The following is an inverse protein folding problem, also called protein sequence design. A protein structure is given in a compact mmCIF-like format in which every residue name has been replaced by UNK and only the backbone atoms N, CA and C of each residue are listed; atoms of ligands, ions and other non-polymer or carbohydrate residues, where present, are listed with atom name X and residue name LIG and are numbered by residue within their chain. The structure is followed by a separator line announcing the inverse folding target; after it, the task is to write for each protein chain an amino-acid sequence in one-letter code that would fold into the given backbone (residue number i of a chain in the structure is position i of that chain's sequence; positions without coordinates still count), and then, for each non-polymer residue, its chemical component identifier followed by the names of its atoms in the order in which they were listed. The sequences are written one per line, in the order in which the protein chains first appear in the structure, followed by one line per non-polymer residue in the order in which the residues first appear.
data_IF_785818047928
#
_entry.id   IF_785818047928
#
_cell.length_a   1.000
_cell.length_b   1.000
_cell.length_c   1.000
_cell.angle_alpha   90.00
_cell.angle_beta   90.00
_cell.angle_gamma   90.00
#
_symmetry.space_group_name_H-M   'P 1'
#
loop_
_entity.id
_entity.type
_entity.pdbx_description
1 polymer ?
#
# COMPACT_ATOMS: atom_id res chain seq x y z
N UNK A 1 -7.60 66.50 -74.18
CA UNK A 1 -7.10 66.59 -73.03
C UNK A 1 -8.42 65.96 -71.93
N UNK A 2 -8.48 64.80 -72.12
CA UNK A 2 -8.90 63.48 -71.01
C UNK A 2 -8.33 62.82 -70.88
N UNK A 3 -6.88 62.41 -70.48
CA UNK A 3 -6.42 61.23 -70.40
C UNK A 3 -5.69 61.30 -68.67
N UNK A 4 -5.25 62.22 -68.75
CA UNK A 4 -4.48 62.66 -67.79
C UNK A 4 -4.84 62.96 -66.13
N UNK A 5 -5.90 63.80 -66.11
CA UNK A 5 -6.86 63.76 -65.03
C UNK A 5 -7.56 62.55 -64.14
N UNK A 6 -7.89 61.56 -65.18
CA UNK A 6 -8.74 60.63 -64.94
C UNK A 6 -7.32 59.57 -64.42
N UNK A 7 -6.25 59.46 -64.87
CA UNK A 7 -5.25 58.45 -64.17
C UNK A 7 -4.79 59.22 -62.92
N UNK A 8 -4.10 60.55 -63.13
CA UNK A 8 -3.85 61.16 -61.76
C UNK A 8 -5.06 60.97 -60.73
N UNK A 9 -6.40 60.87 -60.76
CA UNK A 9 -7.99 60.54 -59.65
C UNK A 9 -7.95 59.41 -59.32
N UNK A 10 -7.19 58.13 -60.26
CA UNK A 10 -7.77 56.92 -60.25
C UNK A 10 -5.57 56.67 -58.60
N UNK A 11 -4.88 57.47 -59.55
CA UNK A 11 -3.52 56.73 -58.70
C UNK A 11 -4.04 57.54 -57.15
N UNK A 12 -4.66 58.89 -57.09
CA UNK A 12 -4.52 59.29 -55.82
C UNK A 12 -5.91 58.84 -54.77
N UNK A 13 -7.10 58.05 -55.71
CA UNK A 13 -7.47 56.79 -55.03
C UNK A 13 -7.23 55.50 -54.48
N UNK A 14 -5.88 55.09 -54.99
CA UNK A 14 -5.15 54.20 -55.15
C UNK A 14 -4.07 54.30 -54.13
N UNK A 15 -3.89 55.25 -53.57
CA UNK A 15 -3.04 56.02 -52.33
C UNK A 15 -3.63 55.83 -51.25
N UNK A 16 -5.03 56.53 -51.07
CA UNK A 16 -6.10 56.89 -49.96
C UNK A 16 -6.44 55.26 -49.92
N UNK A 17 -6.71 54.43 -50.56
CA UNK A 17 -6.54 53.36 -50.19
C UNK A 17 -5.56 52.46 -49.74
N UNK A 18 -4.51 52.13 -50.12
CA UNK A 18 -3.12 51.68 -49.38
C UNK A 18 -3.13 52.57 -47.60
N UNK A 19 -3.11 53.50 -47.99
CA UNK A 19 -2.89 54.70 -46.70
C UNK A 19 -3.88 53.97 -45.49
N UNK A 20 -5.21 53.84 -45.93
CA UNK A 20 -6.20 53.53 -45.16
C UNK A 20 -6.03 52.15 -44.66
N UNK A 21 -5.81 50.85 -45.58
CA UNK A 21 -5.63 49.98 -45.55
C UNK A 21 -3.85 49.51 -44.24
N UNK A 22 -3.35 50.42 -44.31
CA UNK A 22 -1.94 50.32 -43.31
C UNK A 22 -2.43 50.76 -42.44
N UNK A 23 -3.06 52.22 -41.84
CA UNK A 23 -4.19 52.64 -41.13
C UNK A 23 -4.33 51.62 -39.94
N UNK A 24 -5.39 50.61 -40.86
CA UNK A 24 -6.42 49.74 -40.33
C UNK A 24 -5.04 48.59 -39.90
N UNK A 25 -4.65 48.04 -40.41
CA UNK A 25 -3.56 46.82 -40.34
C UNK A 25 -2.72 47.17 -38.90
N UNK A 26 -2.18 48.46 -38.86
CA UNK A 26 -1.53 48.92 -37.97
C UNK A 26 -2.41 49.02 -36.82
N UNK A 27 -3.87 49.40 -36.34
CA UNK A 27 -4.47 49.76 -35.27
C UNK A 27 -5.04 47.77 -34.79
N UNK A 28 -5.48 47.25 -36.17
CA UNK A 28 -5.14 45.95 -35.40
C UNK A 28 -4.10 45.16 -34.87
N UNK A 29 -2.82 45.11 -35.39
CA UNK A 29 -2.13 45.22 -35.02
C UNK A 29 -1.74 45.18 -33.82
N UNK A 30 -1.76 46.63 -33.33
CA UNK A 30 -1.18 47.08 -31.75
C UNK A 30 -2.48 46.25 -31.01
N UNK A 31 -3.95 46.08 -31.42
CA UNK A 31 -4.87 45.79 -30.33
C UNK A 31 -4.69 44.31 -30.37
N UNK A 32 -4.36 43.24 -31.00
CA UNK A 32 -3.67 41.91 -31.30
C UNK A 32 -2.35 41.69 -30.30
N UNK A 33 -1.58 42.43 -30.18
CA UNK A 33 -0.57 42.52 -29.17
C UNK A 33 -1.03 42.88 -27.45
N UNK A 34 -1.78 43.89 -27.40
CA UNK A 34 -2.26 44.38 -26.36
C UNK A 34 -3.26 42.91 -25.75
N UNK A 35 -3.99 42.70 -26.51
CA UNK A 35 -4.65 41.53 -25.87
C UNK A 35 -4.01 39.93 -25.75
N UNK A 36 -3.04 40.12 -26.63
CA UNK A 36 -1.69 39.04 -25.91
C UNK A 36 -1.21 39.40 -24.98
N UNK A 37 -0.78 40.40 -24.61
CA UNK A 37 0.33 40.18 -22.91
C UNK A 37 -1.09 40.20 -21.66
N UNK A 38 -1.79 40.74 -22.13
CA UNK A 38 -3.11 40.99 -21.09
C UNK A 38 -3.46 39.29 -20.80
N UNK A 39 -3.88 38.22 -21.79
CA UNK A 39 -3.63 36.91 -21.63
C UNK A 39 -2.61 36.19 -20.83
N UNK A 40 -1.46 36.32 -21.32
CA UNK A 40 0.10 36.02 -20.85
C UNK A 40 0.52 36.16 -19.78
N UNK A 41 -0.38 37.70 -19.16
CA UNK A 41 0.01 37.94 -17.32
C UNK A 41 -1.60 37.37 -17.08
N UNK A 42 -2.44 37.27 -17.23
CA UNK A 42 -3.21 36.57 -16.25
C UNK A 42 -3.15 34.98 -16.25
N UNK A 43 -2.73 34.18 -17.54
CA UNK A 43 -1.48 32.65 -17.27
C UNK A 43 -0.54 32.82 -16.60
N UNK A 44 -0.15 33.50 -16.60
CA UNK A 44 1.52 33.76 -15.63
C UNK A 44 1.24 33.54 -14.22
N UNK A 45 -0.02 34.54 -13.69
CA UNK A 45 -0.56 34.99 -12.48
C UNK A 45 -1.03 33.77 -11.89
N UNK A 46 -1.69 32.79 -12.69
CA UNK A 46 -2.39 31.56 -12.34
C UNK A 46 -1.66 30.49 -12.64
N UNK A 47 -0.44 31.03 -13.18
CA UNK A 47 0.32 29.78 -12.90
C UNK A 47 1.43 29.86 -11.39
N UNK A 48 1.40 31.09 -11.16
CA UNK A 48 2.08 31.61 -9.88
C UNK A 48 1.31 31.00 -8.79
N UNK A 49 -0.06 31.33 -8.88
CA UNK A 49 -0.63 30.84 -7.79
C UNK A 49 -1.02 29.75 -7.29
N UNK A 50 -1.05 28.67 -8.77
CA UNK A 50 -0.87 27.22 -8.24
C UNK A 50 -0.02 26.38 -8.05
N UNK A 51 1.36 27.82 -8.02
CA UNK A 51 2.24 27.07 -8.17
C UNK A 51 2.56 27.45 -6.44
N UNK A 52 2.08 28.64 -5.95
CA UNK A 52 2.62 29.06 -4.08
C UNK A 52 1.14 27.88 -3.38
N UNK A 53 0.28 27.83 -4.52
CA UNK A 53 -0.70 26.99 -3.65
C UNK A 53 -0.56 25.32 -3.05
N UNK A 54 0.47 24.72 -4.31
CA UNK A 54 1.08 23.64 -4.27
C UNK A 54 2.23 23.50 -3.61
N UNK A 55 3.21 24.57 -3.27
CA UNK A 55 4.38 25.13 -2.23
C UNK A 55 3.59 25.02 -0.79
N UNK A 56 2.23 25.46 -0.53
CA UNK A 56 1.61 25.60 0.40
C UNK A 56 0.78 24.33 1.17
N UNK A 57 0.56 23.56 -0.23
CA UNK A 57 0.08 22.05 0.12
C UNK A 57 1.31 21.42 0.76
N UNK A 58 2.40 21.36 0.20
CA UNK A 58 3.55 20.77 0.29
C UNK A 58 4.19 21.24 2.10
N UNK A 59 4.17 22.19 1.91
CA UNK A 59 4.73 22.55 3.38
C UNK A 59 3.53 22.22 4.68
N UNK A 60 2.27 21.92 4.37
CA UNK A 60 1.41 21.88 5.46
C UNK A 60 1.36 20.28 5.55
N UNK A 61 1.79 19.06 4.16
CA UNK A 61 1.82 17.70 4.32
C UNK A 61 3.35 17.69 4.91
N UNK A 62 4.11 17.91 4.76
CA UNK A 62 5.58 18.30 5.61
C UNK A 62 5.23 18.20 7.37
N UNK A 63 4.93 19.23 7.48
CA UNK A 63 4.38 19.33 8.86
C UNK A 63 3.68 18.72 9.48
N UNK A 64 2.31 18.21 8.41
CA UNK A 64 1.58 17.12 9.19
C UNK A 64 2.24 15.56 9.49
N UNK A 65 3.42 15.51 8.34
CA UNK A 65 4.19 14.53 8.40
C UNK A 65 5.02 14.49 9.37
N UNK A 66 5.92 15.68 9.58
CA UNK A 66 6.25 15.43 10.86
C UNK A 66 6.09 15.89 12.43
N UNK A 67 4.55 16.21 12.25
CA UNK A 67 3.83 15.98 13.32
C UNK A 67 3.53 14.66 13.79
N UNK A 68 3.25 13.88 12.97
CA UNK A 68 3.15 12.26 12.43
C UNK A 68 3.92 11.55 13.01
N UNK A 69 5.23 12.35 12.97
CA UNK A 69 6.39 11.39 13.50
C UNK A 69 6.91 11.85 14.60
N UNK A 70 6.46 12.89 15.44
CA UNK A 70 6.65 13.59 16.41
C UNK A 70 5.04 12.98 17.54
N UNK A 71 3.98 12.22 16.39
CA UNK A 71 3.49 11.79 17.45
C UNK A 71 3.56 9.67 17.17
N UNK A 72 4.68 9.44 16.96
CA UNK A 72 5.01 8.07 17.32
C UNK A 72 5.61 8.44 18.20
N UNK A 73 5.09 7.80 19.81
CA UNK A 73 5.38 7.66 20.81
C UNK A 73 6.37 6.86 21.20
N UNK A 74 7.92 7.10 21.19
CA UNK A 74 9.30 6.64 21.45
C UNK A 74 10.06 5.30 19.96
N UNK A 75 11.05 6.01 19.70
CA UNK A 75 11.59 5.23 19.18
C UNK A 75 12.69 3.97 19.56
N UNK A 76 12.00 4.21 20.97
CA UNK A 76 12.61 2.87 21.98
C UNK A 76 11.31 1.57 21.87
N UNK A 77 10.46 1.85 21.60
CA UNK A 77 9.18 0.68 21.21
C UNK A 77 9.93 -0.50 20.48
N UNK A 78 10.57 0.07 19.46
CA UNK A 78 11.05 -1.14 18.31
C UNK A 78 12.00 -1.93 19.02
N UNK A 79 13.31 -1.26 19.09
CA UNK A 79 14.58 -1.84 19.84
C UNK A 79 13.81 -2.54 21.34
N UNK A 80 12.85 -2.18 22.13
CA UNK A 80 12.55 -2.76 22.89
C UNK A 80 11.97 -4.34 22.16
N UNK A 81 11.00 -4.23 21.60
CA UNK A 81 10.39 -5.61 20.97
C UNK A 81 11.06 -6.55 20.32
N UNK A 82 11.94 -5.51 19.27
CA UNK A 82 12.24 -6.57 18.29
C UNK A 82 14.14 -6.54 18.55
N UNK A 83 14.76 -6.16 19.60
CA UNK A 83 15.96 -6.24 19.64
C UNK A 83 16.89 -5.33 19.05
N UNK A 84 16.46 -4.56 17.49
CA UNK A 84 17.33 -3.64 16.98
C UNK A 84 16.54 -2.46 16.82
N UNK A 85 17.67 -1.37 15.99
CA UNK A 85 16.68 -0.62 15.46
C UNK A 85 15.76 -0.61 14.70
N UNK A 86 14.77 0.10 14.86
CA UNK A 86 13.69 0.45 13.47
C UNK A 86 14.66 0.08 12.19
N UNK A 87 14.70 -0.38 11.06
CA UNK A 87 14.54 -0.10 9.85
C UNK A 87 14.07 0.68 9.22
N UNK A 88 15.18 2.08 8.84
CA UNK A 88 15.23 2.73 7.79
C UNK A 88 14.25 2.85 6.53
N UNK A 89 13.42 3.64 6.34
CA UNK A 89 12.30 3.36 4.92
C UNK A 89 12.80 3.02 3.67
N UNK A 90 14.13 3.16 3.37
CA UNK A 90 14.90 3.07 2.47
C UNK A 90 15.75 1.40 2.43
N UNK A 91 15.48 0.45 3.62
CA UNK A 91 15.95 -0.85 3.70
C UNK A 91 15.72 -1.77 2.62
N UNK A 92 14.80 -1.66 1.42
CA UNK A 92 14.36 -2.29 0.76
C UNK A 92 15.05 -3.17 -0.77
N UNK A 93 16.38 -2.15 -0.37
CA UNK A 93 17.27 -2.33 -1.58
C UNK A 93 18.09 -3.30 -1.53
N UNK A 94 18.97 -3.94 -0.13
CA UNK A 94 19.95 -5.00 0.74
C UNK A 94 19.27 -6.04 0.78
N UNK A 95 19.85 -7.22 0.24
CA UNK A 95 19.53 -8.53 0.99
C UNK A 95 19.14 -8.41 2.09
N UNK A 96 18.17 -9.66 2.39
CA UNK A 96 17.11 -9.37 3.50
C UNK A 96 18.63 -9.96 4.76
N UNK A 97 19.18 -9.61 5.62
CA UNK A 97 19.83 -10.37 6.38
C UNK A 97 19.32 -11.24 7.88
N UNK A 98 19.30 -12.50 7.67
CA UNK A 98 18.52 -13.38 8.13
C UNK A 98 18.85 -13.28 9.25
N UNK A 99 20.09 -13.57 9.58
CA UNK A 99 20.32 -13.69 11.13
C UNK A 99 19.77 -12.83 11.99
N UNK A 100 19.64 -11.81 11.87
CA UNK A 100 19.06 -10.38 12.30
C UNK A 100 17.71 -10.20 12.47
N UNK A 101 16.90 -10.50 10.71
CA UNK A 101 15.52 -11.05 11.00
C UNK A 101 15.40 -12.29 11.66
N UNK A 102 16.08 -13.32 12.14
CA UNK A 102 15.54 -14.42 13.20
C UNK A 102 15.60 -13.65 14.76
N UNK A 103 16.68 -12.64 14.56
CA UNK A 103 16.64 -12.49 15.97
C UNK A 103 16.16 -11.51 16.24
N UNK A 104 14.91 -10.98 15.60
CA UNK A 104 13.96 -9.69 15.42
C UNK A 104 12.65 -10.58 16.04
N UNK A 105 12.33 -11.62 15.29
CA UNK A 105 11.63 -12.37 15.58
C UNK A 105 11.69 -13.34 16.86
N UNK A 106 12.91 -13.73 17.19
CA UNK A 106 12.67 -14.53 18.59
C UNK A 106 12.83 -13.39 20.26
N UNK A 107 13.27 -12.02 19.68
CA UNK A 107 12.92 -10.81 20.44
C UNK A 107 11.39 -10.76 20.75
N UNK A 108 10.69 -10.93 19.78
CA UNK A 108 9.24 -10.41 19.55
C UNK A 108 8.28 -11.75 20.54
N UNK A 109 8.97 -12.63 20.53
CA UNK A 109 8.06 -13.78 21.17
C UNK A 109 8.59 -13.82 22.79
N UNK A 110 9.84 -13.52 23.05
CA UNK A 110 10.38 -13.03 24.40
C UNK A 110 9.78 -12.13 25.05
N UNK A 111 9.29 -10.74 24.08
CA UNK A 111 8.02 -9.52 24.48
C UNK A 111 7.29 -9.94 24.74
N UNK A 112 6.46 -11.14 23.98
CA UNK A 112 4.78 -11.49 23.88
C UNK A 112 4.63 -12.11 25.64
N UNK A 113 5.79 -12.63 25.61
CA UNK A 113 5.51 -14.03 26.96
C UNK A 113 5.61 -12.84 27.97
N UNK A 114 5.86 -11.83 28.38
CA UNK A 114 6.03 -10.94 29.18
C UNK A 114 4.75 -9.82 29.12
N UNK A 115 3.88 -10.08 28.40
CA UNK A 115 2.39 -9.59 29.07
C UNK A 115 1.55 -10.35 29.38
N UNK A 116 0.64 -9.57 29.61
CA UNK A 116 -0.75 -9.70 30.59
C UNK A 116 -1.41 -11.03 30.74
N UNK A 117 -1.59 -11.15 28.80
CA UNK A 117 -2.78 -11.66 28.03
C UNK A 117 -2.11 -12.90 28.01
N UNK A 118 -0.49 -13.25 28.02
CA UNK A 118 -0.26 -14.70 28.42
C UNK A 118 0.20 -14.97 29.41
N UNK A 119 0.72 -14.02 30.33
CA UNK A 119 1.10 -14.41 31.73
C UNK A 119 -0.11 -14.72 32.59
N UNK A 120 -1.60 -14.81 32.11
CA UNK A 120 -2.69 -15.21 33.30
C UNK A 120 -3.23 -16.28 32.29
N UNK A 121 -2.61 -17.03 31.42
CA UNK A 121 -3.18 -18.32 30.72
C UNK A 121 -1.79 -19.40 30.67
N UNK A 122 -1.94 -20.41 31.64
CA UNK A 122 -0.65 -21.32 31.56
C UNK A 122 -0.02 -21.91 30.41
N UNK A 123 0.21 -21.67 29.28
CA UNK A 123 0.47 -21.92 28.06
C UNK A 123 1.92 -22.36 28.13
N UNK A 124 1.87 -23.84 27.57
CA UNK A 124 2.88 -24.64 27.28
C UNK A 124 4.19 -23.68 26.48
N UNK A 125 4.93 -23.92 26.51
CA UNK A 125 6.14 -23.03 25.60
C UNK A 125 6.27 -21.73 25.26
N UNK A 126 4.97 -20.63 25.94
CA UNK A 126 4.84 -19.64 25.43
C UNK A 126 4.07 -19.37 24.14
N UNK A 127 4.37 -17.96 24.55
CA UNK A 127 4.00 -17.31 22.85
C UNK A 127 4.40 -17.98 21.81
N UNK A 128 5.56 -18.53 21.92
CA UNK A 128 6.44 -19.19 20.21
C UNK A 128 5.17 -20.57 20.49
N UNK A 129 5.48 -21.32 21.92
CA UNK A 129 4.29 -22.59 21.71
C UNK A 129 3.21 -22.43 20.89
N UNK A 130 2.36 -21.27 21.21
CA UNK A 130 1.14 -20.66 20.89
C UNK A 130 0.78 -20.89 19.43
N UNK A 131 1.63 -19.90 19.35
CA UNK A 131 1.54 -19.60 17.24
C UNK A 131 2.27 -20.70 16.58
N UNK A 132 3.10 -21.89 17.21
CA UNK A 132 3.52 -22.89 16.27
C UNK A 132 2.45 -24.04 16.47
N UNK A 133 1.56 -24.14 17.78
CA UNK A 133 0.30 -25.05 17.52
C UNK A 133 -0.60 -24.76 16.83
N UNK A 134 -1.09 -23.18 16.60
CA UNK A 134 -1.87 -22.29 15.96
C UNK A 134 -1.63 -22.82 14.62
N UNK A 135 -0.38 -23.00 14.46
CA UNK A 135 0.26 -22.89 12.61
C UNK A 135 -0.16 -24.50 12.59
N UNK A 136 -0.08 -25.67 13.44
CA UNK A 136 0.33 -26.48 13.12
C UNK A 136 -1.24 -26.86 12.63
N UNK A 137 -2.43 -26.69 13.33
CA UNK A 137 -3.69 -27.48 13.47
C UNK A 137 -3.93 -26.38 12.21
N UNK A 138 -3.68 -25.21 11.51
CA UNK A 138 -4.36 -24.31 10.38
C UNK A 138 -3.81 -25.29 9.31
N UNK A 139 -2.47 -25.53 9.31
CA UNK A 139 -1.67 -26.82 8.06
C UNK A 139 -2.28 -27.72 7.81
N UNK A 140 -2.53 -28.25 8.45
CA UNK A 140 -3.15 -29.58 8.75
C UNK A 140 -4.64 -29.74 8.47
N UNK A 141 -5.41 -28.49 8.65
CA UNK A 141 -6.83 -28.20 7.77
C UNK A 141 -6.88 -27.12 6.76
N UNK A 142 -6.12 -26.72 5.72
CA UNK A 142 -6.73 -25.80 4.84
C UNK A 142 -7.44 -25.41 4.54
N UNK A 143 -7.67 -24.15 4.34
CA UNK A 143 -9.37 -23.13 3.41
C UNK A 143 -9.66 -24.30 2.01
N UNK A 144 -11.03 -24.00 2.18
CA UNK A 144 -11.08 -24.03 0.41
C UNK A 144 -11.29 -23.16 -0.49
N UNK A 145 -10.39 -23.12 -1.29
CA UNK A 145 -9.95 -22.15 -2.01
C UNK A 145 -10.53 -22.05 -3.59
N UNK A 146 -11.46 -23.24 -4.03
CA UNK A 146 -11.88 -23.19 -5.19
C UNK A 146 -13.15 -23.91 -4.78
N UNK A 147 -13.65 -23.42 -5.77
CA UNK A 147 -15.71 -23.83 -6.04
C UNK A 147 -16.41 -23.82 -3.98
N UNK A 148 -15.67 -22.96 -3.76
CA UNK A 148 -16.71 -22.57 -2.50
C UNK A 148 -18.09 -22.10 -2.37
N UNK A 149 -18.93 -21.52 -3.85
CA UNK A 149 -19.91 -21.23 -3.92
C UNK A 149 -20.50 -22.15 -4.86
N UNK A 150 -19.94 -23.57 -4.96
CA UNK A 150 -20.57 -24.72 -5.52
C UNK A 150 -21.46 -25.18 -3.94
N UNK A 151 -21.37 -25.31 -3.03
CA UNK A 151 -22.00 -26.27 -1.65
C UNK A 151 -21.67 -25.48 -0.73
N UNK A 152 -23.12 -25.58 -0.40
CA UNK A 152 -23.25 -24.08 1.15
C UNK A 152 -22.67 -25.16 2.28
N UNK A 153 -22.30 -26.14 2.08
CA UNK A 153 -21.29 -26.76 3.07
C UNK A 153 -20.14 -26.71 3.14
N UNK A 154 -19.41 -26.11 1.71
CA UNK A 154 -18.28 -25.52 1.45
C UNK A 154 -18.01 -24.06 2.00
N UNK A 155 -18.88 -23.37 1.85
CA UNK A 155 -18.99 -22.23 2.28
C UNK A 155 -19.44 -21.99 3.66
N UNK A 156 -20.31 -22.45 4.25
CA UNK A 156 -20.21 -22.43 6.10
C UNK A 156 -18.57 -23.27 6.69
N UNK A 157 -18.33 -23.84 5.56
CA UNK A 157 -16.82 -24.59 6.42
C UNK A 157 -15.57 -23.40 6.18
N UNK A 158 -15.69 -22.75 5.19
CA UNK A 158 -14.50 -21.54 5.45
C UNK A 158 -15.33 -20.44 6.03
N UNK A 159 -16.17 -19.93 6.39
CA UNK A 159 -16.87 -18.71 7.04
C UNK A 159 -16.64 -19.30 8.61
N UNK A 160 -17.07 -20.62 8.66
CA UNK A 160 -16.20 -20.67 10.24
C UNK A 160 -15.29 -21.34 10.47
N UNK A 161 -14.04 -21.45 9.80
CA UNK A 161 -12.34 -22.09 9.44
C UNK A 161 -12.17 -21.69 10.71
N UNK A 162 -11.45 -20.39 10.96
CA UNK A 162 -10.62 -20.16 12.77
C UNK A 162 -11.20 -20.89 13.50
N UNK A 163 -12.51 -20.97 14.01
CA UNK A 163 -13.36 -20.98 14.72
C UNK A 163 -13.13 -22.65 14.98
N UNK A 164 -13.31 -23.16 14.08
CA UNK A 164 -13.28 -24.66 13.62
C UNK A 164 -11.77 -25.14 14.00
N UNK A 165 -11.32 -24.68 13.23
CA UNK A 165 -10.16 -25.43 13.25
C UNK A 165 -9.09 -25.02 14.82
N UNK A 166 -8.96 -23.64 15.21
CA UNK A 166 -8.01 -23.42 16.25
C UNK A 166 -9.28 -23.49 17.85
N UNK A 167 -10.49 -23.21 17.46
CA UNK A 167 -11.51 -23.32 18.82
C UNK A 167 -11.68 -22.26 19.30
N UNK A 168 -12.49 -21.65 20.69
CA UNK A 168 -12.91 -20.37 21.10
C UNK A 168 -11.21 -19.48 21.98
N UNK A 169 -10.46 -20.60 22.66
CA UNK A 169 -9.59 -20.01 23.28
C UNK A 169 -8.49 -19.31 22.47
N UNK A 170 -8.10 -19.98 21.62
CA UNK A 170 -7.18 -20.12 21.19
C UNK A 170 -7.05 -18.17 20.28
N UNK A 171 -9.05 -18.27 19.81
CA UNK A 171 -9.34 -17.03 18.89
C UNK A 171 -9.63 -15.69 19.81
N UNK A 172 -9.81 -15.79 21.17
CA UNK A 172 -9.75 -15.15 21.89
C UNK A 172 -8.48 -14.30 22.10
N UNK A 173 -7.88 -15.58 22.69
CA UNK A 173 -6.39 -14.77 22.69
C UNK A 173 -5.53 -14.22 21.73
N UNK A 174 -5.54 -14.62 20.50
CA UNK A 174 -5.34 -13.64 19.47
C UNK A 174 -5.99 -12.50 19.00
N UNK A 175 -7.69 -12.43 19.63
CA UNK A 175 -8.13 -11.17 19.24
C UNK A 175 -7.61 -10.16 20.69
N UNK A 176 -6.85 -10.68 21.31
CA UNK A 176 -6.20 -10.08 22.80
C UNK A 176 -4.92 -9.77 22.13
N UNK A 177 -4.65 -10.26 21.52
CA UNK A 177 -2.71 -10.23 21.22
C UNK A 177 -3.29 -8.74 20.16
N UNK A 178 -4.23 -8.88 19.57
CA UNK A 178 -4.26 -8.15 18.00
C UNK A 178 -4.59 -6.67 18.39
N UNK A 179 -5.70 -6.29 19.73
CA UNK A 179 -6.12 -5.33 20.34
C UNK A 179 -5.46 -5.07 21.18
N UNK A 180 -4.25 -5.61 21.72
CA UNK A 180 -3.34 -5.25 22.92
C UNK A 180 -1.74 -4.52 22.16
N UNK A 181 -2.07 -5.04 21.12
CA UNK A 181 -0.24 -5.19 20.21
C UNK A 181 -0.24 -4.17 18.97
N UNK A 182 -1.34 -3.34 18.73
CA UNK A 182 -1.40 -2.65 17.56
C UNK A 182 -0.63 -1.74 17.18
N UNK A 183 0.45 -1.55 18.21
CA UNK A 183 1.14 -0.10 18.04
C UNK A 183 2.59 -1.38 16.84
N UNK A 184 2.70 -2.75 17.08
CA UNK A 184 3.90 -3.08 17.10
C UNK A 184 3.58 -4.35 15.85
N UNK A 185 2.38 -4.37 15.71
CA UNK A 185 1.63 -5.23 14.63
C UNK A 185 2.00 -5.21 13.32
N UNK A 186 2.92 -4.41 12.96
CA UNK A 186 2.47 -3.43 11.49
C UNK A 186 3.92 -4.06 11.37
N UNK A 187 5.11 -3.70 12.11
CA UNK A 187 6.32 -3.92 12.28
C UNK A 187 6.52 -5.67 12.40
N UNK A 188 5.51 -6.09 13.15
CA UNK A 188 5.94 -7.84 13.52
C UNK A 188 5.63 -8.34 12.30
N UNK A 189 4.49 -8.10 11.63
CA UNK A 189 4.40 -9.07 10.40
C UNK A 189 5.18 -8.96 8.92
N UNK A 190 5.87 -7.52 9.19
CA UNK A 190 7.44 -7.52 8.43
C UNK A 190 8.07 -8.28 8.79
N UNK A 191 8.61 -8.63 9.91
CA UNK A 191 9.59 -9.70 10.40
C UNK A 191 9.08 -11.02 10.15
N UNK A 192 7.69 -11.34 10.17
CA UNK A 192 7.71 -12.85 10.22
C UNK A 192 7.47 -12.99 8.63
N UNK A 193 6.72 -12.56 7.72
CA UNK A 193 7.31 -12.35 6.15
C UNK A 193 8.83 -12.54 6.03
N UNK A 194 9.44 -11.63 6.68
CA UNK A 194 10.70 -11.66 6.12
C UNK A 194 11.45 -13.14 6.27
N UNK A 195 11.10 -13.29 7.49
CA UNK A 195 11.57 -14.44 7.90
C UNK A 195 10.96 -15.67 7.61
N UNK A 196 9.43 -16.23 7.47
CA UNK A 196 9.39 -17.44 6.96
C UNK A 196 8.38 -17.56 5.43
N UNK A 197 9.00 -16.40 4.52
CA UNK A 197 8.95 -16.37 3.44
C UNK A 197 10.07 -15.81 2.43
N UNK A 198 10.71 -14.67 2.62
CA UNK A 198 12.20 -14.31 2.17
C UNK A 198 13.75 -15.53 2.68
N UNK A 199 13.27 -15.74 4.51
CA UNK A 199 14.48 -16.69 4.58
C UNK A 199 14.20 -17.75 4.85
N UNK A 200 13.32 -18.36 4.17
CA UNK A 200 12.34 -19.61 4.40
C UNK A 200 13.09 -20.61 5.94
N UNK A 201 12.46 -19.87 6.96
CA UNK A 201 12.79 -19.85 8.10
C UNK A 201 11.60 -20.53 8.79
N UNK A 202 11.92 -21.67 10.05
CA UNK A 202 11.18 -22.59 10.86
C UNK A 202 10.64 -21.57 11.99
N UNK A 203 8.99 -21.71 12.49
CA UNK A 203 9.16 -21.24 13.53
C UNK A 203 9.81 -21.93 14.85
N UNK A 204 10.07 -21.05 15.58
CA UNK A 204 10.86 -21.30 17.15
C UNK A 204 10.15 -22.71 17.27
N UNK A 205 11.28 -23.51 17.42
CA UNK A 205 10.92 -24.89 18.10
C UNK A 205 10.48 -26.05 17.25
N UNK A 206 10.31 -25.68 15.73
CA UNK A 206 10.25 -26.72 14.38
C UNK A 206 11.43 -26.08 13.87
N UNK A 207 11.58 -27.91 13.16
CA UNK A 207 13.22 -28.26 12.58
C UNK A 207 12.72 -27.72 10.92
N UNK A 208 11.50 -27.95 10.53
CA UNK A 208 11.12 -27.80 9.21
C UNK A 208 10.57 -26.13 8.69
N UNK A 209 11.13 -25.41 8.06
CA UNK A 209 10.52 -24.16 7.66
C UNK A 209 8.78 -24.61 6.59
N UNK A 210 8.10 -23.70 7.19
CA UNK A 210 6.80 -23.13 6.72
C UNK A 210 6.73 -23.41 4.77
N UNK A 211 6.18 -24.60 4.36
CA UNK A 211 6.12 -24.69 3.12
C UNK A 211 5.08 -23.30 1.99
N UNK A 212 5.35 -22.70 1.19
CA UNK A 212 5.20 -21.53 0.66
C UNK A 212 3.96 -22.41 -0.01
N UNK A 213 3.20 -23.83 -0.40
CA UNK A 213 2.17 -23.79 -0.47
C UNK A 213 1.06 -23.79 0.02
N UNK A 214 1.18 -24.19 1.42
CA UNK A 214 0.32 -23.84 2.61
C UNK A 214 0.06 -22.32 2.56
N UNK A 215 1.38 -21.56 3.05
CA UNK A 215 1.34 -20.35 3.01
C UNK A 215 -0.04 -19.00 1.82
N UNK A 216 0.30 -20.45 0.40
CA UNK A 216 -0.48 -19.55 -0.33
C UNK A 216 -1.50 -20.20 -0.31
N UNK A 217 -1.87 -21.31 0.29
CA UNK A 217 -3.25 -21.79 0.88
C UNK A 217 -4.07 -20.34 2.00
N UNK A 218 -3.60 -20.21 2.61
CA UNK A 218 -4.52 -19.21 3.10
C UNK A 218 -3.64 -17.66 2.34
N UNK A 219 -3.16 -17.33 1.57
CA UNK A 219 -3.25 -15.72 1.23
C UNK A 219 -4.36 -16.38 -0.03
N UNK A 220 -4.46 -17.31 -0.61
CA UNK A 220 -5.63 -17.29 -1.52
C UNK A 220 -6.93 -17.64 -0.87
N UNK A 221 -6.96 -17.48 0.61
CA UNK A 221 -8.38 -17.86 1.11
C UNK A 221 -8.77 -16.26 1.02
N UNK A 222 -7.82 -15.38 1.51
CA UNK A 222 -8.21 -14.25 2.53
C UNK A 222 -8.90 -13.29 1.13
N UNK A 223 -7.54 -13.89 -0.05
CA UNK A 223 -8.05 -12.56 -1.47
C UNK A 223 -9.32 -13.03 -2.25
N UNK A 224 -9.31 -14.23 -2.28
CA UNK A 224 -10.23 -15.19 -3.18
C UNK A 224 -11.59 -15.76 -2.90
N UNK A 225 -11.30 -16.07 -1.57
CA UNK A 225 -12.66 -16.50 -1.30
C UNK A 225 -13.96 -15.87 -0.29
N UNK A 226 -15.11 -16.18 -0.24
CA UNK A 226 -16.06 -15.24 0.50
C UNK A 226 -15.69 -15.41 2.21
N UNK A 227 -15.53 -16.43 2.40
CA UNK A 227 -15.21 -16.97 4.03
C UNK A 227 -14.36 -16.18 4.25
N UNK A 228 -12.92 -15.80 3.46
CA UNK A 228 -11.87 -15.02 4.07
C UNK A 228 -11.84 -13.83 3.74
N UNK A 229 -12.46 -13.24 2.94
CA UNK A 229 -12.41 -11.95 2.38
C UNK A 229 -13.95 -11.60 3.61
N UNK A 230 -14.84 -12.02 4.01
CA UNK A 230 -15.90 -11.70 5.15
C UNK A 230 -15.03 -11.84 6.46
N UNK A 231 -14.25 -12.55 6.81
CA UNK A 231 -13.26 -12.60 7.72
C UNK A 231 -12.78 -11.54 8.52
N UNK A 232 -11.82 -11.14 6.94
CA UNK A 232 -11.12 -9.36 7.23
C UNK A 232 -12.28 -8.28 7.01
N UNK A 233 -13.17 -8.39 6.41
CA UNK A 233 -14.23 -7.81 6.65
C UNK A 233 -14.65 -6.84 8.26
N UNK A 234 -14.46 -8.15 9.07
CA UNK A 234 -15.09 -8.17 10.93
C UNK A 234 -13.73 -7.35 11.38
N UNK A 235 -12.48 -7.04 10.67
CA UNK A 235 -11.38 -6.29 11.51
C UNK A 235 -10.94 -4.98 10.99
N UNK A 236 -10.07 -4.67 11.79
CA UNK A 236 -9.70 -2.94 12.10
C UNK A 236 -8.81 -2.78 10.76
N UNK A 237 -9.35 -1.50 9.91
CA UNK A 237 -8.85 -1.42 8.33
C UNK A 237 -7.60 -1.82 8.60
N UNK A 238 -6.31 -1.62 9.35
CA UNK A 238 -5.13 -1.45 9.46
C UNK A 238 -4.88 -3.14 9.18
N UNK A 239 -5.42 -4.25 10.24
CA UNK A 239 -5.36 -5.22 9.81
C UNK A 239 -5.69 -5.99 8.63
N UNK A 240 -6.55 -5.82 7.93
CA UNK A 240 -7.51 -5.89 6.69
C UNK A 240 -6.39 -5.73 5.91
N UNK A 241 -5.84 -4.60 5.41
CA UNK A 241 -5.02 -3.94 4.53
C UNK A 241 -3.51 -4.89 4.46
N UNK A 242 -3.09 -4.83 6.12
CA UNK A 242 -1.57 -5.76 6.08
C UNK A 242 -1.92 -6.90 5.74
N UNK A 243 -2.80 -7.78 6.22
CA UNK A 243 -3.08 -9.29 5.61
C UNK A 243 -3.61 -9.30 4.48
N UNK A 244 -4.31 -8.49 3.78
CA UNK A 244 -3.99 -8.27 2.11
C UNK A 244 -2.75 -8.25 1.52
N UNK A 245 -1.72 -7.46 1.73
CA UNK A 245 -0.77 -7.33 1.32
C UNK A 245 0.25 -7.87 1.10
N UNK A 246 0.14 -8.95 2.60
CA UNK A 246 1.41 -10.18 2.70
C UNK A 246 0.57 -11.19 1.81
N UNK A 247 -0.29 -11.44 1.97
CA UNK A 247 -0.79 -11.98 1.39
C UNK A 247 -0.66 -11.77 -0.71
N UNK A 248 -1.24 -11.00 -1.10
CA UNK A 248 -0.49 -10.27 -2.39
C UNK A 248 0.85 -11.02 -2.55
N UNK A 249 1.99 -10.61 -1.64
CA UNK A 249 3.42 -10.63 -1.77
C UNK A 249 3.83 -12.52 -1.74
N UNK A 250 2.87 -12.97 -0.82
CA UNK A 250 3.15 -14.66 -0.92
C UNK A 250 2.42 -15.33 -2.26
N UNK A 251 1.30 -14.95 -3.06
CA UNK A 251 0.92 -14.92 -4.37
C UNK A 251 1.84 -15.27 -5.27
N UNK A 252 2.51 -13.35 -5.52
CA UNK A 252 3.34 -12.99 -6.19
C UNK A 252 4.53 -14.12 -6.35
N UNK A 253 4.99 -14.55 -4.44
CA UNK A 253 6.14 -15.37 -4.84
C UNK A 253 5.68 -16.48 -5.55
N UNK A 254 4.44 -16.90 -5.14
CA UNK A 254 4.13 -18.37 -6.13
C UNK A 254 4.17 -18.22 -7.52
N UNK A 255 3.94 -17.36 -7.90
CA UNK A 255 4.02 -16.81 -9.38
C UNK A 255 5.49 -16.92 -9.72
N UNK A 256 6.03 -16.46 -9.13
CA UNK A 256 7.99 -16.75 -9.44
C UNK A 256 7.95 -17.94 -9.36
N UNK A 257 7.75 -18.62 -8.55
CA UNK A 257 8.11 -20.01 -8.25
C UNK A 257 7.83 -21.04 -8.87
N UNK A 258 6.64 -20.54 -10.09
CA UNK A 258 5.64 -21.10 -11.25
C UNK A 258 4.68 -21.99 -10.83
N UNK A 259 3.89 -21.52 -9.14
CA UNK A 259 3.41 -22.18 -8.43
C UNK A 259 2.05 -21.33 -7.93
N UNK A 260 0.98 -21.15 -9.24
CA UNK A 260 -0.19 -20.61 -8.55
C UNK A 260 -1.13 -21.37 -9.02
N UNK A 261 -1.32 -22.35 -8.26
CA UNK A 261 -2.45 -23.55 -8.50
C UNK A 261 -3.77 -23.19 -8.58
N UNK A 262 -4.40 -21.93 -8.04
CA UNK A 262 -5.48 -21.60 -7.87
C UNK A 262 -5.77 -20.46 -9.22
N UNK A 263 -4.94 -20.16 -10.40
CA UNK A 263 -4.95 -18.93 -10.75
C UNK A 263 -5.49 -18.06 -10.75
N UNK A 264 -4.58 -17.23 -9.09
CA UNK A 264 -5.11 -16.09 -8.50
C UNK A 264 -4.81 -14.97 -9.24
N UNK A 265 -5.56 -14.42 -9.81
CA UNK A 265 -5.16 -13.06 -10.55
C UNK A 265 -4.87 -11.90 -9.95
N UNK A 266 -3.57 -11.19 -9.80
CA UNK A 266 -3.22 -10.46 -8.89
C UNK A 266 -3.56 -8.85 -8.92
N UNK A 267 -3.79 -8.92 -10.25
CA UNK A 267 -4.43 -7.00 -10.85
C UNK A 267 -5.24 -6.70 -10.02
N UNK A 268 -6.27 -6.81 -9.56
CA UNK A 268 -7.49 -6.45 -8.97
C UNK A 268 -7.23 -5.97 -7.91
N UNK A 269 -6.37 -6.84 -7.47
CA UNK A 269 -6.42 -6.94 -5.47
C UNK A 269 -4.72 -5.40 -5.67
N UNK A 270 -4.17 -5.57 -6.12
CA UNK A 270 -3.09 -4.46 -5.88
C UNK A 270 -4.37 -3.29 -6.39
N UNK A 271 -4.24 -3.34 -7.35
CA UNK A 271 -5.63 -1.46 -7.34
C UNK A 271 -6.26 -1.17 -6.33
N UNK A 272 -7.20 -2.30 -5.80
CA UNK A 272 -8.15 -2.35 -4.34
C UNK A 272 -7.07 -1.47 -3.27
N UNK A 273 -5.98 -2.48 -3.29
CA UNK A 273 -5.32 -2.24 -1.65
C UNK A 273 -4.03 -0.99 -2.18
N UNK A 274 -3.50 -0.89 -3.05
CA UNK A 274 -3.41 0.58 -3.72
C UNK A 274 -3.99 1.90 -3.38
N UNK A 275 -5.15 1.44 -3.63
CA UNK A 275 -5.81 2.63 -3.43
C UNK A 275 -6.48 2.73 -1.57
N UNK A 276 -6.91 1.53 -1.04
CA UNK A 276 -7.17 1.72 0.09
C UNK A 276 -5.97 2.36 1.05
N UNK A 277 -4.27 1.76 0.89
CA UNK A 277 -3.26 2.27 1.52
C UNK A 277 -3.06 3.77 1.16
N UNK A 278 -3.24 3.94 -0.13
CA UNK A 278 -3.44 5.80 -0.25
C UNK A 278 -4.43 6.35 0.20
N UNK A 279 -5.27 6.08 1.02
CA UNK A 279 -6.31 6.77 1.60
C UNK A 279 -6.54 6.75 2.82
N UNK A 280 -5.71 6.05 3.30
CA UNK A 280 -5.47 5.70 4.76
C UNK A 280 -4.11 6.66 5.33
N UNK A 281 -4.61 7.44 6.67
CA UNK A 281 -3.82 7.74 7.49
C UNK A 281 -3.63 6.49 8.72
N UNK A 282 -2.35 6.46 9.38
CA UNK A 282 -1.78 5.42 10.46
C UNK A 282 -1.25 4.00 10.19
N UNK A 283 -0.32 4.08 8.95
CA UNK A 283 0.17 2.87 8.61
C UNK A 283 2.10 3.80 8.36
N UNK A 284 2.86 2.99 9.51
CA UNK A 284 3.78 3.63 9.83
C UNK A 284 4.92 2.78 8.10
N UNK A 285 4.78 2.11 7.72
CA UNK A 285 5.54 2.36 6.19
C UNK A 285 4.55 2.20 5.46
N UNK A 286 3.35 3.04 5.42
CA UNK A 286 2.72 3.37 3.89
C UNK A 286 3.04 3.35 2.87
N UNK A 287 4.37 3.94 2.41
CA UNK A 287 5.80 4.62 1.74
C UNK A 287 6.17 3.40 1.19
N UNK A 288 6.34 2.97 1.82
CA UNK A 288 7.04 1.37 1.63
C UNK A 288 6.10 0.68 0.72
N UNK A 289 4.51 0.51 1.39
CA UNK A 289 4.05 -0.57 0.83
C UNK A 289 3.40 -0.02 -0.80
N UNK A 290 3.30 1.30 -1.14
CA UNK A 290 2.74 1.96 -2.02
C UNK A 290 4.35 1.86 -3.14
N UNK A 291 5.46 2.03 -3.22
CA UNK A 291 6.90 1.74 -3.50
C UNK A 291 6.41 0.13 -4.09
N UNK A 292 6.15 -0.73 -2.91
CA UNK A 292 6.12 -2.27 -3.84
C UNK A 292 5.05 -2.30 -4.42
N UNK A 293 4.00 -1.80 -4.01
CA UNK A 293 2.76 -1.78 -5.17
C UNK A 293 2.51 -1.44 -6.84
N UNK A 294 3.19 -0.74 -6.32
CA UNK A 294 3.49 0.26 -7.89
C UNK A 294 4.62 -1.01 -8.71
N UNK A 295 5.38 -1.22 -8.11
CA UNK A 295 6.25 -2.32 -8.55
C UNK A 295 6.11 -3.91 -9.33
N UNK A 296 4.63 -4.24 -8.27
CA UNK A 296 3.93 -4.99 -8.76
C UNK A 296 3.11 -4.51 -9.99
N UNK A 297 2.50 -3.50 -10.04
CA UNK A 297 1.54 -3.30 -11.07
C UNK A 297 2.49 -3.11 -11.91
N UNK A 298 3.28 -2.44 -12.44
CA UNK A 298 4.36 -2.37 -13.39
C UNK A 298 4.84 -4.16 -13.88
N UNK A 299 4.89 -5.04 -13.30
CA UNK A 299 5.22 -6.27 -13.52
C UNK A 299 3.89 -7.19 -13.94
N UNK A 300 2.39 -6.79 -13.57
CA UNK A 300 1.58 -7.55 -13.89
C UNK A 300 0.69 -7.07 -14.77
N UNK A 301 0.94 -5.71 -14.84
CA UNK A 301 0.02 -4.85 -16.18
C UNK A 301 0.58 -4.39 -17.56
#
# INVERSE_FOLDING_TARGET
MNSTNRTLATVAVVFALIIAGLVTFFMVKRWHREQMDIVRQQAQNECVEVIRKMEADLDEMRAELETERQRRPDDEVFPTVFGTPAPQQDADTLPVDCDKVEGQMRSFFNYLDGRSYFASREIQEGSAGFFRQCAKKLLADPPVNIAEMKDMFRLVKNVTHFYRVLGRDALTLAGDILASEDRVLEPAMAVFYAWIVECRGALPGDEKPLSLERLYDYAGYFLNTLGGRSYLLRRESKIRMLVNYYSILVVDRANDEKFNRYGIDLRPYIDYLFYDISNQKGLAYRERYLTRLTLLRDKYM
#
